data_IF_789457996698
#
_entry.id   IF_789457996698
#
_cell.length_a   1.000
_cell.length_b   1.000
_cell.length_c   1.000
_cell.angle_alpha   90.00
_cell.angle_beta   90.00
_cell.angle_gamma   90.00
#
_symmetry.space_group_name_H-M   'P 1'
#
loop_
_entity.id
_entity.type
_entity.pdbx_description
1 polymer ?
#
# COMPACT_ATOMS: atom_id res chain seq x y z
N UNK A 1 3.38 23.28 15.97
CA UNK A 1 2.11 23.17 15.37
C UNK A 1 1.23 22.17 14.80
N UNK A 2 0.83 21.02 14.75
CA UNK A 2 0.53 19.98 15.00
C UNK A 2 -0.11 19.66 13.19
N UNK A 3 0.22 19.00 12.72
CA UNK A 3 -0.24 18.09 11.70
C UNK A 3 -1.97 17.90 11.10
N UNK A 4 -2.55 17.68 12.83
CA UNK A 4 -4.07 17.58 12.67
C UNK A 4 -4.74 19.26 12.31
N UNK A 5 -4.08 20.51 12.95
CA UNK A 5 -4.38 21.46 12.69
C UNK A 5 -4.66 22.08 11.54
N UNK A 6 -3.39 21.55 10.54
CA UNK A 6 -2.95 21.90 9.51
C UNK A 6 -4.50 21.30 8.51
N UNK A 7 -4.68 19.64 8.56
CA UNK A 7 -5.66 19.06 8.15
C UNK A 7 -6.92 19.77 8.39
N UNK A 8 -6.53 20.11 9.43
CA UNK A 8 -8.40 21.25 9.23
C UNK A 8 -9.01 22.66 9.20
N UNK A 9 -7.76 23.56 8.92
CA UNK A 9 -7.58 24.67 8.70
C UNK A 9 -7.53 25.33 7.31
N UNK A 10 -6.41 24.41 6.62
CA UNK A 10 -6.12 24.83 4.85
C UNK A 10 -7.05 24.56 4.21
N UNK A 11 -6.95 24.79 2.88
CA UNK A 11 -7.82 24.83 2.20
C UNK A 11 -8.00 24.02 1.23
N UNK A 12 -8.34 22.79 0.89
CA UNK A 12 -8.50 21.25 0.35
C UNK A 12 -8.18 21.48 -1.01
N UNK A 13 -7.88 22.47 -2.08
CA UNK A 13 -7.11 22.10 -3.27
C UNK A 13 -5.52 22.33 -2.70
N UNK A 14 -5.54 23.01 -1.66
CA UNK A 14 -3.55 22.93 -1.48
C UNK A 14 -3.47 21.67 -0.74
N UNK A 15 -3.99 21.19 0.12
CA UNK A 15 -3.91 19.67 0.82
C UNK A 15 -4.03 18.65 0.08
N UNK A 16 -4.90 18.54 -1.34
CA UNK A 16 -4.62 17.87 -2.04
C UNK A 16 -3.49 17.75 -2.92
N UNK A 17 -3.25 19.05 -3.28
CA UNK A 17 -1.87 19.17 -4.10
C UNK A 17 -0.58 18.64 -3.38
N UNK A 18 -0.65 18.87 -1.84
CA UNK A 18 0.49 19.00 -0.56
C UNK A 18 0.71 17.11 -0.63
N UNK A 19 -0.69 16.80 -0.75
CA UNK A 19 -0.48 15.24 -0.49
C UNK A 19 -0.48 14.31 -1.53
N UNK A 20 -1.14 14.63 -2.46
CA UNK A 20 -0.99 13.60 -3.48
C UNK A 20 0.05 13.94 -4.97
N UNK A 21 0.92 15.30 -4.86
CA UNK A 21 1.95 15.35 -5.55
C UNK A 21 3.15 14.34 -4.82
N UNK A 22 3.52 14.17 -4.11
CA UNK A 22 4.39 13.27 -3.34
C UNK A 22 4.01 11.74 -3.61
N UNK A 23 2.82 11.72 -3.15
CA UNK A 23 2.24 10.36 -3.38
C UNK A 23 2.18 9.75 -4.91
N UNK A 24 2.17 10.49 -5.63
CA UNK A 24 1.95 10.25 -7.53
C UNK A 24 3.13 9.74 -7.86
N UNK A 25 4.20 11.15 -7.41
CA UNK A 25 5.92 10.61 -8.13
C UNK A 25 6.05 8.95 -7.00
N UNK A 26 6.20 8.86 -5.75
CA UNK A 26 5.87 7.40 -5.49
C UNK A 26 5.63 6.47 -5.99
N UNK A 27 4.12 6.65 -6.74
CA UNK A 27 3.45 5.54 -7.37
C UNK A 27 4.27 5.23 -8.91
N UNK A 28 4.72 6.64 -9.40
CA UNK A 28 5.86 6.32 -10.72
C UNK A 28 7.04 5.88 -10.48
N UNK A 29 7.50 5.92 -9.30
CA UNK A 29 8.73 5.17 -9.07
C UNK A 29 8.42 3.79 -8.77
N UNK A 30 7.74 3.25 -7.98
CA UNK A 30 7.14 1.53 -8.05
C UNK A 30 6.89 1.31 -9.08
N UNK A 31 6.16 2.25 -10.11
CA UNK A 31 5.82 1.25 -11.62
C UNK A 31 7.17 1.15 -12.20
N UNK A 32 8.45 2.10 -12.33
CA UNK A 32 9.13 2.15 -12.89
C UNK A 32 10.19 1.29 -12.29
N UNK A 33 10.47 0.96 -10.92
CA UNK A 33 10.85 -0.31 -10.20
C UNK A 33 10.60 -1.69 -10.47
N UNK A 34 8.77 -2.26 -11.06
CA UNK A 34 8.44 -3.21 -11.38
C UNK A 34 9.14 -3.39 -13.21
N UNK A 35 8.70 -1.98 -13.69
CA UNK A 35 9.54 -2.19 -15.42
C UNK A 35 10.59 -2.44 -15.31
N UNK A 36 11.72 -1.82 -14.41
CA UNK A 36 13.11 -2.32 -14.52
C UNK A 36 13.76 -3.51 -14.20
N UNK A 37 12.53 -3.89 -13.09
CA UNK A 37 12.91 -5.20 -12.53
C UNK A 37 12.57 -6.18 -13.51
N UNK A 38 11.51 -6.00 -14.08
CA UNK A 38 10.93 -7.16 -15.32
C UNK A 38 12.29 -7.20 -16.62
N UNK A 39 12.72 -6.44 -17.42
CA UNK A 39 13.73 -6.08 -18.43
C UNK A 39 14.69 -6.72 -17.14
N UNK A 40 15.42 -6.66 -16.49
CA UNK A 40 16.84 -7.03 -15.52
C UNK A 40 16.44 -8.25 -15.63
N UNK A 41 15.18 -8.96 -15.05
CA UNK A 41 15.07 -10.48 -15.18
C UNK A 41 14.86 -11.10 -16.74
N UNK A 42 14.63 -10.52 -17.66
CA UNK A 42 14.45 -10.75 -19.28
C UNK A 42 15.78 -10.55 -19.88
N UNK A 43 16.79 -9.80 -19.55
CA UNK A 43 17.73 -9.56 -19.79
C UNK A 43 19.36 -11.02 -19.27
N UNK A 44 18.65 -11.45 -18.19
CA UNK A 44 19.45 -12.65 -17.81
C UNK A 44 19.90 -13.36 -19.11
N UNK A 45 21.21 -13.73 -19.27
CA UNK A 45 21.83 -14.99 -20.16
C UNK A 45 21.26 -15.70 -19.89
N UNK A 46 20.44 -16.66 -20.87
CA UNK A 46 20.28 -18.03 -20.80
C UNK A 46 19.17 -18.36 -19.92
N UNK A 47 18.77 -17.43 -18.98
CA UNK A 47 17.62 -17.99 -18.24
C UNK A 47 16.69 -17.09 -18.39
N UNK A 48 16.82 -15.87 -18.45
CA UNK A 48 15.93 -14.56 -18.64
C UNK A 48 14.14 -14.82 -19.13
N UNK A 49 14.09 -15.72 -20.61
CA UNK A 49 13.01 -16.23 -20.59
C UNK A 49 12.00 -16.94 -19.62
N UNK A 50 12.95 -17.94 -19.00
CA UNK A 50 12.29 -18.93 -18.19
C UNK A 50 11.70 -18.18 -16.96
N UNK A 51 12.93 -17.09 -16.43
CA UNK A 51 12.30 -16.47 -15.55
C UNK A 51 11.23 -15.48 -15.82
N UNK A 52 11.14 -15.06 -16.66
CA UNK A 52 9.70 -14.23 -16.87
C UNK A 52 8.87 -14.82 -16.81
N UNK A 53 8.82 -16.19 -17.55
CA UNK A 53 7.59 -17.23 -17.36
C UNK A 53 7.33 -17.73 -16.27
N UNK A 54 7.87 -17.56 -15.45
CA UNK A 54 8.25 -18.09 -13.80
C UNK A 54 7.36 -17.07 -12.92
N UNK A 55 7.70 -15.50 -13.66
CA UNK A 55 6.90 -14.36 -12.76
C UNK A 55 5.67 -14.32 -12.98
N UNK A 56 5.32 -14.72 -14.82
CA UNK A 56 3.28 -14.93 -15.17
C UNK A 56 3.23 -15.98 -14.29
N UNK A 57 3.58 -17.36 -14.09
CA UNK A 57 3.10 -18.36 -13.47
C UNK A 57 2.83 -17.91 -11.96
N UNK A 58 3.29 -17.35 -11.41
CA UNK A 58 2.96 -16.95 -9.94
C UNK A 58 2.24 -16.17 -10.06
N UNK A 59 2.00 -14.74 -10.82
CA UNK A 59 0.92 -13.96 -10.89
C UNK A 59 -0.29 -14.70 -10.37
N UNK A 60 -1.29 -15.47 -10.41
CA UNK A 60 -2.61 -15.85 -9.69
C UNK A 60 -2.25 -15.69 -8.45
N UNK A 61 -0.90 -16.49 -7.38
CA UNK A 61 -0.70 -16.45 -6.13
C UNK A 61 -0.81 -14.93 -5.49
N UNK A 62 0.41 -14.36 -6.26
CA UNK A 62 0.58 -13.30 -6.17
C UNK A 62 -0.29 -11.88 -5.75
N UNK A 63 -1.51 -12.56 -6.92
CA UNK A 63 -2.90 -11.35 -6.93
C UNK A 63 -3.29 -11.63 -5.91
N UNK A 64 -3.50 -13.17 -5.17
CA UNK A 64 -4.69 -13.02 -4.35
C UNK A 64 -4.05 -12.96 -2.77
N UNK A 65 -2.65 -13.03 -2.66
CA UNK A 65 -1.76 -12.46 -1.65
C UNK A 65 -2.11 -11.13 -1.68
N UNK A 66 -2.16 -10.05 -2.57
CA UNK A 66 -1.84 -8.83 -2.81
C UNK A 66 -3.45 -8.45 -2.39
N UNK A 67 -4.19 -9.20 -2.70
CA UNK A 67 -5.97 -8.81 -2.57
C UNK A 67 -6.15 -9.16 -0.91
N UNK A 68 -5.62 -9.83 -0.16
CA UNK A 68 -5.91 -10.38 1.12
C UNK A 68 -4.99 -9.14 2.18
N UNK A 69 -3.55 -8.72 1.56
CA UNK A 69 -3.00 -7.88 1.85
C UNK A 69 -3.37 -6.49 1.64
N UNK A 70 -4.74 -6.00 0.58
CA UNK A 70 -5.39 -4.68 0.26
C UNK A 70 -6.61 -4.59 1.36
N UNK A 71 -7.14 -5.95 1.51
CA UNK A 71 -8.05 -5.99 2.28
C UNK A 71 -8.33 -5.10 3.75
N UNK A 72 -7.04 -5.73 4.11
CA UNK A 72 -6.56 -5.63 5.79
C UNK A 72 -6.20 -3.89 5.49
N UNK A 73 -5.28 -4.27 3.95
CA UNK A 73 -4.56 -2.29 4.53
C UNK A 73 -5.58 -1.35 4.82
N UNK A 74 -6.21 -1.26 3.15
CA UNK A 74 -7.02 -0.42 2.88
C UNK A 74 -8.05 -0.17 3.89
N UNK A 75 -8.72 -1.30 4.10
CA UNK A 75 -10.02 -1.55 5.15
C UNK A 75 -9.38 -1.25 6.55
N UNK A 76 -8.28 -1.44 7.20
CA UNK A 76 -7.88 -0.90 8.16
C UNK A 76 -7.47 0.61 8.32
N UNK A 77 -7.07 0.90 7.41
CA UNK A 77 -7.03 2.77 7.15
C UNK A 77 -8.03 3.32 7.14
N UNK A 78 -9.10 2.78 6.91
CA UNK A 78 -10.17 3.57 6.31
C UNK A 78 -11.08 3.54 7.78
N UNK A 79 -11.19 2.43 8.57
CA UNK A 79 -11.59 2.76 9.71
C UNK A 79 -11.04 3.12 10.67
N UNK A 80 -9.57 3.27 10.75
CA UNK A 80 -8.83 4.04 11.61
C UNK A 80 -9.12 5.66 11.70
N UNK A 81 -9.43 6.18 9.83
CA UNK A 81 -9.37 7.33 9.80
C UNK A 81 -10.76 7.89 10.37
N UNK A 82 -11.97 7.00 9.61
CA UNK A 82 -13.41 7.26 10.24
C UNK A 82 -13.01 7.53 11.96
N UNK A 83 -13.04 6.51 12.87
CA UNK A 83 -12.80 6.78 14.02
C UNK A 83 -11.56 8.30 14.59
N UNK A 84 -10.83 8.23 13.93
CA UNK A 84 -9.92 9.26 13.95
C UNK A 84 -10.98 10.85 14.14
N UNK A 85 -11.57 11.08 12.94
CA UNK A 85 -12.41 12.13 12.76
C UNK A 85 -13.92 12.60 13.14
N UNK A 86 -13.75 11.29 13.80
CA UNK A 86 -15.11 11.15 15.28
C UNK A 86 -14.02 11.50 16.56
N UNK A 87 -12.90 11.75 16.50
CA UNK A 87 -12.35 12.05 18.02
C UNK A 87 -11.88 10.81 19.06
N UNK A 88 -12.74 9.52 18.37
CA UNK A 88 -12.35 8.45 19.11
C UNK A 88 -10.90 7.54 19.13
N UNK A 89 -10.37 8.45 19.96
CA UNK A 89 -8.67 7.59 19.27
C UNK A 89 -8.51 6.15 20.04
N UNK A 90 -9.06 5.71 21.08
CA UNK A 90 -8.51 4.89 21.52
C UNK A 90 -9.09 3.30 20.67
N UNK A 91 -10.46 3.33 20.30
CA UNK A 91 -11.07 2.86 19.57
C UNK A 91 -9.90 2.48 18.15
N UNK A 92 -9.28 3.90 17.73
CA UNK A 92 -8.83 3.95 16.91
C UNK A 92 -7.12 2.73 16.97
N UNK A 93 -6.92 3.27 17.78
CA UNK A 93 -5.64 2.35 17.84
C UNK A 93 -5.69 0.87 18.35
N UNK A 94 -7.51 0.37 18.90
CA UNK A 94 -7.90 -1.28 18.86
C UNK A 94 -7.83 -1.33 17.79
N UNK A 95 -8.43 -0.81 17.00
CA UNK A 95 -8.24 -0.96 15.29
C UNK A 95 -6.96 -1.49 14.51
N UNK A 96 -5.65 -1.00 14.84
CA UNK A 96 -4.77 -1.21 14.65
C UNK A 96 -4.40 -2.02 14.96
N UNK A 97 -4.37 -2.44 16.45
CA UNK A 97 -3.96 -3.68 17.02
C UNK A 97 -4.56 -5.16 16.06
N UNK A 98 -5.74 -4.86 16.06
CA UNK A 98 -6.62 -5.76 15.13
C UNK A 98 -6.28 -5.77 13.90
N UNK A 99 -5.44 -5.06 12.82
CA UNK A 99 -5.20 -4.88 11.62
C UNK A 99 -4.45 -5.66 11.88
N UNK A 100 -3.00 -5.33 12.65
CA UNK A 100 -1.70 -6.17 12.73
C UNK A 100 -2.00 -7.73 12.92
N UNK A 101 -2.68 -7.99 13.61
CA UNK A 101 -3.01 -9.20 14.09
C UNK A 101 -3.34 -10.35 13.06
N UNK A 102 -4.29 -9.49 12.50
CA UNK A 102 -4.98 -10.46 10.85
C UNK A 102 -3.77 -10.00 9.86
N UNK A 103 -3.07 -9.26 9.10
CA UNK A 103 -1.71 -9.59 8.91
C UNK A 103 -0.82 -10.35 8.91
N UNK A 104 -1.02 -10.90 10.48
CA UNK A 104 0.25 -11.78 10.59
C UNK A 104 -0.29 -13.20 10.53
N UNK A 105 -2.23 -13.27 10.60
CA UNK A 105 -2.36 -14.59 10.64
C UNK A 105 -2.86 -15.18 9.30
N UNK A 106 -3.18 -14.12 8.38
CA UNK A 106 -2.88 -14.12 6.85
C UNK A 106 -1.81 -14.27 6.15
N UNK A 107 -0.31 -13.58 6.82
CA UNK A 107 0.92 -13.87 6.67
C UNK A 107 1.29 -15.49 6.78
N UNK A 108 0.76 -15.82 7.98
CA UNK A 108 1.36 -17.49 8.12
C UNK A 108 0.43 -18.66 7.19
N UNK A 109 -0.90 -17.94 6.59
CA UNK A 109 -1.50 -19.39 5.99
C UNK A 109 -1.10 -19.19 4.87
#
# INVERSE_FOLDING_TARGET
MGTQQLLANESIGKLLLKYSVPAIIGMIVNALYNVVDRIFIGNIPEVGSLAITGVGVTMPITTIILGFAMLIGIGATTSISIKLGQGKKEEASKVIGNAITLSVIISVI
#
